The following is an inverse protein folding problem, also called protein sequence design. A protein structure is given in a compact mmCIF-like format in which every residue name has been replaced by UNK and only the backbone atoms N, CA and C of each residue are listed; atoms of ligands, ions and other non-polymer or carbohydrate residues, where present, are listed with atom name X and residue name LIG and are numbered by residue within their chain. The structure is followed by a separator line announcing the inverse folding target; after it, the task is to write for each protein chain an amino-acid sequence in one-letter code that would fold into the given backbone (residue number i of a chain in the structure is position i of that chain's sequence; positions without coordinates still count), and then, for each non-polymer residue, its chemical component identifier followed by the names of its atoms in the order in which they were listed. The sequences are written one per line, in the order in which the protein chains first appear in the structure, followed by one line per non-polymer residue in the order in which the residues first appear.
data_IF_875972859542
#
_entry.id   IF_875972859542
#
_cell.length_a   1.000
_cell.length_b   1.000
_cell.length_c   1.000
_cell.angle_alpha   90.00
_cell.angle_beta   90.00
_cell.angle_gamma   90.00
#
_symmetry.space_group_name_H-M   'P 1'
#
loop_
_entity.id
_entity.type
_entity.pdbx_description
1 polymer ?
#
# COMPACT_ATOMS: atom_id res chain seq x y z
N UNK A 1 -68.75 3.21 -39.15
CA UNK A 1 -68.11 2.21 -38.29
C UNK A 1 -66.68 1.87 -38.95
N UNK A 2 -65.60 2.75 -39.54
CA UNK A 2 -64.49 2.65 -39.46
C UNK A 2 -64.00 1.55 -38.51
N UNK A 3 -63.20 0.44 -38.51
CA UNK A 3 -62.70 -0.15 -37.59
C UNK A 3 -60.78 0.49 -37.76
N UNK A 4 -60.70 0.95 -37.02
CA UNK A 4 -58.70 1.23 -37.12
C UNK A 4 -58.35 0.18 -36.44
N UNK A 5 -57.76 -0.65 -36.83
CA UNK A 5 -56.96 -1.17 -36.01
C UNK A 5 -55.30 -0.88 -35.61
N UNK A 6 -55.20 -0.78 -34.46
CA UNK A 6 -53.92 -0.03 -34.45
C UNK A 6 -53.38 -0.98 -34.42
N UNK A 7 -51.55 -0.61 -35.54
CA UNK A 7 -50.73 -1.33 -35.85
C UNK A 7 -50.11 -1.48 -34.57
N UNK A 8 -49.46 -2.41 -34.10
CA UNK A 8 -48.20 -2.98 -32.98
C UNK A 8 -47.15 -2.09 -33.55
N UNK A 9 -46.68 -1.36 -33.03
CA UNK A 9 -45.08 -0.61 -33.42
C UNK A 9 -44.16 -1.29 -32.73
N UNK A 10 -43.10 -2.00 -33.55
CA UNK A 10 -42.10 -2.45 -32.97
C UNK A 10 -41.42 -1.69 -32.22
N UNK A 11 -41.05 -2.20 -31.23
CA UNK A 11 -39.59 -1.40 -30.66
C UNK A 11 -38.50 -1.21 -31.43
N UNK A 12 -37.64 -0.72 -31.83
CA UNK A 12 -36.40 -0.03 -32.30
C UNK A 12 -35.27 -0.79 -32.45
N UNK A 13 -34.97 -1.84 -32.32
CA UNK A 13 -33.54 -2.06 -31.97
C UNK A 13 -32.66 -1.79 -32.72
N UNK A 14 -32.29 -0.79 -31.02
CA UNK A 14 -30.88 -0.14 -31.70
C UNK A 14 -29.61 -1.41 -31.92
N UNK A 15 -28.91 -1.21 -33.12
CA UNK A 15 -27.80 -1.79 -33.93
C UNK A 15 -26.84 -1.31 -32.83
N UNK A 16 -26.38 -1.09 -31.83
CA UNK A 16 -24.81 -0.47 -32.09
C UNK A 16 -24.34 -1.83 -32.20
N UNK A 17 -23.50 -1.53 -33.15
CA UNK A 17 -22.28 -2.04 -33.82
C UNK A 17 -20.90 -1.45 -32.80
N UNK A 18 -21.07 -2.21 -31.49
CA UNK A 18 -19.88 -1.60 -30.54
C UNK A 18 -18.38 -2.05 -31.39
N UNK A 19 -17.76 -1.65 -32.59
CA UNK A 19 -16.43 -1.75 -32.81
C UNK A 19 -15.92 -1.28 -31.34
N UNK A 20 -15.64 -2.59 -30.58
CA UNK A 20 -14.93 -2.84 -29.60
C UNK A 20 -13.13 -2.53 -30.33
N UNK A 21 -12.61 -0.55 -29.18
CA UNK A 21 -11.38 -0.47 -29.74
C UNK A 21 -10.34 -1.88 -29.79
N UNK A 22 -9.43 -1.88 -30.64
CA UNK A 22 -8.58 -2.72 -30.87
C UNK A 22 -8.00 -3.30 -29.29
N UNK A 23 -7.71 -3.71 -28.48
CA UNK A 23 -7.05 -3.90 -27.44
C UNK A 23 -5.45 -4.43 -27.27
N UNK A 24 -4.89 -3.90 -27.03
CA UNK A 24 -3.10 -3.57 -27.40
C UNK A 24 -3.25 -4.60 -25.88
N UNK A 25 -2.12 -5.72 -25.99
CA UNK A 25 -1.90 -6.44 -24.69
C UNK A 25 -0.30 -6.25 -24.05
N UNK A 26 0.79 -5.15 -24.78
CA UNK A 26 1.63 -4.67 -24.50
C UNK A 26 1.58 -3.39 -24.86
N UNK A 27 2.24 -2.61 -23.82
CA UNK A 27 2.39 -1.28 -23.83
C UNK A 27 4.14 -0.86 -22.93
N UNK A 28 5.09 -0.20 -23.90
CA UNK A 28 6.27 -0.02 -23.64
C UNK A 28 6.53 1.65 -23.94
N UNK A 29 7.13 2.01 -23.32
CA UNK A 29 7.52 3.02 -23.02
C UNK A 29 9.20 3.82 -22.38
N UNK A 30 9.94 4.15 -23.47
CA UNK A 30 10.93 4.45 -23.11
C UNK A 30 11.40 5.62 -23.18
N UNK A 31 12.12 6.60 -22.51
CA UNK A 31 12.53 8.04 -22.79
C UNK A 31 14.29 8.41 -21.97
N UNK A 32 14.66 9.27 -22.29
CA UNK A 32 15.85 9.81 -21.27
C UNK A 32 15.49 11.07 -21.62
N UNK A 33 15.79 11.67 -20.30
CA UNK A 33 15.79 13.22 -20.11
C UNK A 33 17.32 13.42 -19.65
N UNK A 34 17.37 15.05 -19.69
CA UNK A 34 18.64 15.44 -19.07
C UNK A 34 19.58 14.92 -17.30
N UNK A 35 20.77 15.35 -17.40
CA UNK A 35 20.94 14.08 -16.03
C UNK A 35 21.10 12.82 -16.10
N UNK A 36 21.24 12.54 -17.09
CA UNK A 36 21.45 11.12 -17.21
C UNK A 36 20.18 10.51 -17.01
N UNK A 37 19.06 10.42 -17.12
CA UNK A 37 17.38 10.61 -16.40
C UNK A 37 16.81 9.48 -17.57
N UNK A 38 17.04 7.82 -17.49
CA UNK A 38 16.37 7.08 -18.15
C UNK A 38 15.06 6.54 -17.36
N UNK A 39 14.03 6.23 -18.21
CA UNK A 39 12.43 5.82 -18.16
C UNK A 39 12.40 4.95 -19.05
N UNK A 40 12.18 3.81 -18.41
CA UNK A 40 11.59 2.36 -19.33
C UNK A 40 10.29 2.14 -18.51
N UNK A 41 9.28 2.42 -19.22
CA UNK A 41 7.83 1.24 -18.61
C UNK A 41 7.38 0.36 -19.35
N UNK A 42 7.41 -1.07 -18.96
CA UNK A 42 7.11 -2.44 -19.34
C UNK A 42 5.50 -2.39 -18.88
N UNK A 43 4.32 -2.82 -19.63
CA UNK A 43 3.29 -3.47 -18.86
C UNK A 43 2.98 -4.25 -19.96
N UNK A 44 2.29 -5.64 -19.92
CA UNK A 44 1.97 -6.68 -20.63
C UNK A 44 0.74 -7.16 -19.63
N UNK A 45 -0.39 -7.79 -20.52
CA UNK A 45 -1.56 -8.59 -19.85
C UNK A 45 -2.21 -9.43 -20.92
N UNK A 46 -2.63 -10.51 -20.18
CA UNK A 46 -3.64 -11.40 -20.81
C UNK A 46 -4.60 -10.74 -21.63
N UNK A 47 -4.94 -11.14 -22.84
CA UNK A 47 -6.27 -11.14 -23.12
C UNK A 47 -7.32 -11.49 -22.25
N UNK A 48 -9.18 -10.63 -22.64
CA UNK A 48 -9.86 -10.39 -21.93
C UNK A 48 -10.17 -12.12 -21.95
N UNK A 49 -10.39 -12.88 -20.78
CA UNK A 49 -11.05 -14.38 -20.96
C UNK A 49 -11.41 -14.25 -19.33
N UNK A 50 -13.11 -15.55 -19.48
CA UNK A 50 -13.69 -15.23 -18.13
C UNK A 50 -13.38 -16.36 -17.31
N UNK A 51 -12.40 -16.80 -17.94
CA UNK A 51 -11.50 -17.97 -16.81
C UNK A 51 -10.43 -17.40 -15.37
N UNK A 52 -9.80 -16.36 -16.47
CA UNK A 52 -8.48 -15.95 -16.16
C UNK A 52 -7.74 -14.70 -15.93
N UNK A 53 -7.41 -13.90 -15.49
CA UNK A 53 -6.42 -13.14 -16.12
C UNK A 53 -5.15 -12.41 -15.34
N UNK A 54 -4.24 -12.24 -16.18
CA UNK A 54 -2.75 -11.96 -15.58
C UNK A 54 -1.80 -11.15 -15.90
N UNK A 55 -1.41 -9.76 -15.39
CA UNK A 55 -0.43 -8.69 -15.60
C UNK A 55 1.42 -8.91 -15.56
N UNK A 56 1.90 -8.62 -16.01
CA UNK A 56 2.95 -7.80 -15.53
C UNK A 56 3.31 -6.64 -15.77
N UNK A 57 4.39 -5.90 -15.32
CA UNK A 57 4.59 -4.76 -15.23
C UNK A 57 5.90 -4.27 -14.53
N UNK A 58 7.23 -3.97 -15.29
CA UNK A 58 8.03 -3.17 -14.75
C UNK A 58 8.18 -1.32 -15.41
N UNK A 59 8.47 -1.32 -14.47
CA UNK A 59 9.20 -0.01 -14.21
C UNK A 59 10.52 0.40 -13.64
N UNK A 60 11.55 1.17 -14.86
CA UNK A 60 12.42 1.74 -13.82
C UNK A 60 13.07 3.31 -14.33
N UNK A 61 13.15 4.10 -13.64
CA UNK A 61 13.23 5.11 -13.39
C UNK A 61 14.95 6.04 -12.84
N UNK A 62 15.11 6.66 -13.00
CA UNK A 62 16.49 6.94 -12.35
C UNK A 62 16.97 7.97 -13.06
N UNK A 63 18.22 8.53 -11.93
CA UNK A 63 18.82 10.28 -11.85
C UNK A 63 20.90 9.68 -11.84
N UNK A 64 21.48 9.60 -13.13
CA UNK A 64 22.66 9.01 -12.74
C UNK A 64 23.37 9.48 -12.89
N UNK A 65 23.72 11.32 -13.06
CA UNK A 65 24.44 12.68 -12.60
C UNK A 65 23.85 13.39 -11.60
N UNK A 66 25.14 13.58 -10.91
CA UNK A 66 24.63 14.43 -9.40
C UNK A 66 24.72 16.27 -10.16
N UNK A 67 24.31 16.52 -9.30
CA UNK A 67 23.64 18.40 -9.44
C UNK A 67 24.77 19.06 -9.25
N UNK A 68 25.22 19.82 -9.45
CA UNK A 68 26.98 20.45 -9.17
C UNK A 68 26.35 21.34 -7.48
N UNK A 69 27.68 21.16 -6.99
CA UNK A 69 27.94 21.67 -5.51
C UNK A 69 26.45 21.24 -4.19
N UNK A 70 25.72 20.20 -5.06
CA UNK A 70 24.71 19.31 -4.20
C UNK A 70 25.33 17.93 -3.47
N UNK A 71 26.84 17.45 -4.36
CA UNK A 71 27.26 16.09 -3.98
C UNK A 71 26.82 15.02 -4.76
N UNK A 72 26.46 14.19 -4.07
CA UNK A 72 25.53 12.96 -4.76
C UNK A 72 24.73 12.30 -5.05
N UNK A 73 24.00 13.44 -5.78
CA UNK A 73 22.51 13.77 -6.11
C UNK A 73 21.79 12.19 -7.01
N UNK A 74 22.65 11.14 -7.26
CA UNK A 74 21.94 9.86 -7.99
C UNK A 74 20.81 9.64 -7.46
N UNK A 75 20.14 8.85 -8.09
CA UNK A 75 18.68 8.02 -7.51
C UNK A 75 18.40 7.06 -8.53
N UNK A 76 18.11 5.82 -7.99
CA UNK A 76 17.21 4.87 -8.63
C UNK A 76 16.26 3.85 -8.39
N UNK A 77 14.90 3.67 -8.72
CA UNK A 77 13.82 3.48 -8.70
C UNK A 77 13.35 2.15 -9.72
N UNK A 78 13.30 1.12 -9.34
CA UNK A 78 13.18 -0.26 -10.12
C UNK A 78 11.79 -0.43 -9.58
N UNK A 79 10.90 -0.66 -10.15
CA UNK A 79 9.30 -1.61 -9.80
C UNK A 79 9.25 -2.87 -10.88
N UNK A 80 9.16 -3.67 -10.04
CA UNK A 80 8.19 -4.95 -10.30
C UNK A 80 7.27 -5.61 -10.01
N UNK A 81 6.47 -5.44 -11.10
CA UNK A 81 4.85 -6.84 -10.77
C UNK A 81 4.23 -6.95 -11.20
N UNK A 82 3.19 -7.85 -10.66
CA UNK A 82 2.59 -8.97 -11.59
C UNK A 82 1.34 -9.48 -10.75
N UNK A 83 0.36 -9.63 -11.26
CA UNK A 83 -0.81 -10.09 -10.74
C UNK A 83 -1.36 -11.50 -11.70
N UNK A 84 -2.20 -12.42 -10.56
CA UNK A 84 -2.86 -13.40 -11.65
C UNK A 84 -3.90 -13.44 -10.89
N UNK A 85 -5.31 -13.98 -11.40
CA UNK A 85 -6.84 -13.49 -11.17
C UNK A 85 -7.12 -15.10 -11.81
N UNK A 86 -8.01 -15.80 -10.76
CA UNK A 86 -8.86 -16.99 -11.35
C UNK A 86 -10.17 -16.93 -11.30
N UNK A 87 -10.89 -17.17 -12.29
CA UNK A 87 -12.55 -17.11 -12.07
C UNK A 87 -13.18 -18.71 -11.85
N UNK A 88 -13.75 -19.13 -10.45
CA UNK A 88 -14.31 -20.09 -10.41
C UNK A 88 -15.65 -19.86 -10.53
N UNK A 89 -16.46 -21.00 -10.51
CA UNK A 89 -17.90 -20.42 -10.72
C UNK A 89 -18.24 -19.52 -9.29
N UNK A 90 -17.96 -20.30 -7.89
CA UNK A 90 -18.21 -20.23 -6.86
C UNK A 90 -17.27 -18.66 -5.94
N UNK A 91 -16.73 -18.84 -6.28
CA UNK A 91 -15.81 -17.82 -6.19
C UNK A 91 -14.29 -17.19 -7.17
N UNK A 92 -13.76 -16.48 -6.52
CA UNK A 92 -12.44 -16.02 -7.10
C UNK A 92 -11.07 -15.85 -6.52
N UNK A 93 -10.05 -16.48 -6.73
CA UNK A 93 -8.77 -15.94 -6.55
C UNK A 93 -7.98 -14.91 -7.01
N UNK A 94 -7.45 -13.94 -6.22
CA UNK A 94 -6.44 -12.72 -6.66
C UNK A 94 -5.34 -12.95 -5.91
N UNK A 95 -3.94 -13.08 -6.84
CA UNK A 95 -2.79 -12.97 -6.51
C UNK A 95 -1.87 -12.07 -6.88
N UNK A 96 -1.28 -11.07 -6.11
CA UNK A 96 -0.61 -10.15 -6.61
C UNK A 96 1.15 -10.15 -6.21
N UNK A 97 2.13 -9.81 -6.82
CA UNK A 97 3.38 -9.66 -6.20
C UNK A 97 4.06 -8.41 -6.93
N UNK A 98 4.62 -7.83 -5.76
CA UNK A 98 5.20 -6.51 -6.20
C UNK A 98 6.71 -6.42 -5.47
N UNK A 99 7.77 -5.94 -6.15
CA UNK A 99 9.22 -6.24 -5.89
C UNK A 99 9.79 -4.19 -6.50
N UNK A 100 10.18 -3.67 -5.55
CA UNK A 100 10.76 -2.19 -5.91
C UNK A 100 12.18 -2.65 -4.64
N UNK A 101 13.12 -1.94 -5.74
CA UNK A 101 14.38 -1.43 -5.18
C UNK A 101 14.39 0.30 -5.88
N UNK A 102 14.52 0.93 -4.09
CA UNK A 102 14.77 2.22 -4.15
C UNK A 102 16.09 2.33 -3.48
N UNK A 103 16.83 3.45 -4.56
CA UNK A 103 18.44 3.60 -4.12
C UNK A 103 18.24 5.61 -4.27
N UNK A 104 19.01 5.89 -3.17
CA UNK A 104 19.50 7.21 -3.50
C UNK A 104 20.14 7.79 -2.51
N UNK A 105 20.84 8.87 -2.49
CA UNK A 105 21.95 9.29 -2.04
C UNK A 105 21.21 10.72 -0.61
N UNK A 106 21.44 10.76 0.70
CA UNK A 106 21.66 11.51 0.99
C UNK A 106 22.49 12.84 0.82
N UNK A 107 21.62 13.77 0.16
CA UNK A 107 21.79 15.02 -0.20
C UNK A 107 21.45 16.43 0.46
N UNK A 108 21.88 17.64 -0.03
CA UNK A 108 21.75 18.57 0.90
C UNK A 108 22.83 18.99 2.20
N UNK A 109 24.08 18.03 2.45
CA UNK A 109 24.63 19.10 3.74
C UNK A 109 25.66 20.14 3.33
N UNK A 110 25.68 20.94 3.88
CA UNK A 110 26.45 21.68 3.87
C UNK A 110 28.13 21.81 3.95
N UNK A 111 28.03 21.17 2.53
CA UNK A 111 29.53 21.43 2.05
C UNK A 111 30.48 22.55 2.69
N UNK A 112 29.95 23.58 3.01
CA UNK A 112 30.61 24.95 3.69
C UNK A 112 31.06 25.26 4.77
N UNK A 113 30.12 24.33 5.49
CA UNK A 113 30.28 24.14 6.55
C UNK A 113 31.60 23.21 7.31
N UNK A 114 32.58 23.76 8.35
CA UNK A 114 34.01 23.06 8.22
C UNK A 114 33.31 21.78 9.30
N UNK A 115 32.75 22.37 10.40
CA UNK A 115 32.02 21.59 11.11
C UNK A 115 31.48 20.06 10.85
N UNK A 116 31.26 19.99 9.78
CA UNK A 116 30.75 19.09 9.29
C UNK A 116 31.83 17.98 8.87
N UNK A 117 33.17 18.51 8.33
CA UNK A 117 34.34 17.68 8.05
C UNK A 117 35.55 16.76 9.30
N UNK A 118 35.37 17.92 10.47
CA UNK A 118 35.65 17.68 12.18
C UNK A 118 35.03 16.83 12.30
N UNK A 119 33.01 16.66 12.30
CA UNK A 119 32.47 15.46 12.58
C UNK A 119 32.31 13.94 11.68
N UNK A 120 32.93 13.95 10.88
CA UNK A 120 33.53 13.05 9.54
C UNK A 120 34.93 12.59 9.88
N UNK A 121 35.46 13.10 11.02
CA UNK A 121 37.12 13.04 11.18
C UNK A 121 38.17 13.30 10.09
N UNK A 122 37.32 14.71 9.14
CA UNK A 122 38.30 14.64 7.78
C UNK A 122 39.65 16.22 8.08
N UNK A 123 40.58 16.05 8.04
CA UNK A 123 41.13 17.36 8.06
C UNK A 123 40.65 18.33 6.75
N UNK A 124 40.12 19.35 7.42
CA UNK A 124 39.84 20.50 6.28
C UNK A 124 40.96 21.29 5.68
N UNK A 125 42.27 20.96 5.98
CA UNK A 125 43.13 21.24 5.10
C UNK A 125 43.63 20.11 3.81
N UNK A 126 43.16 19.02 4.29
CA UNK A 126 43.20 18.01 2.82
C UNK A 126 42.10 17.91 1.71
N UNK A 127 42.53 19.07 0.78
CA UNK A 127 41.13 18.91 -0.35
C UNK A 127 41.08 17.80 -0.94
N UNK A 128 42.09 17.10 -1.03
CA UNK A 128 41.69 15.69 -1.80
C UNK A 128 40.99 14.60 -0.97
N UNK A 129 41.07 14.64 0.20
CA UNK A 129 39.61 13.76 1.39
C UNK A 129 38.56 14.37 0.97
N UNK A 130 38.70 15.78 1.28
CA UNK A 130 37.29 16.28 0.93
C UNK A 130 36.86 16.29 0.04
N UNK A 131 37.34 15.90 -1.55
CA UNK A 131 36.74 16.23 -2.79
C UNK A 131 36.55 14.54 -2.54
N UNK A 132 37.15 13.73 -2.36
CA UNK A 132 37.04 12.26 -2.22
C UNK A 132 35.71 11.84 -1.32
N UNK A 133 35.54 12.36 -0.22
CA UNK A 133 33.86 12.29 0.56
C UNK A 133 33.12 13.04 0.01
N UNK A 134 33.24 14.13 -1.09
CA UNK A 134 32.00 14.73 -1.61
C UNK A 134 31.30 13.85 -2.80
N UNK A 135 32.59 13.38 -3.43
CA UNK A 135 32.17 12.21 -4.66
C UNK A 135 31.67 11.29 -4.38
N UNK A 136 31.96 10.60 -3.07
CA UNK A 136 32.15 8.99 -2.60
C UNK A 136 30.32 9.00 -2.91
N UNK A 137 30.20 7.19 -4.00
CA UNK A 137 29.07 6.52 -4.20
C UNK A 137 28.54 5.61 -3.22
N UNK A 138 29.01 5.27 -2.11
CA UNK A 138 28.63 4.16 -1.18
C UNK A 138 28.69 5.30 -0.09
N UNK A 139 29.20 6.29 0.11
CA UNK A 139 28.80 7.41 1.60
C UNK A 139 27.28 7.99 1.28
N UNK A 140 26.75 7.77 2.29
CA UNK A 140 25.15 8.58 2.61
C UNK A 140 24.39 7.67 1.29
N UNK A 141 24.60 6.44 0.79
CA UNK A 141 24.04 5.89 0.52
C UNK A 141 23.00 4.84 0.76
N UNK A 142 21.12 5.17 0.45
CA UNK A 142 20.35 4.57 0.90
C UNK A 142 19.96 3.56 0.03
N UNK A 143 19.79 2.44 0.58
CA UNK A 143 18.81 1.30 -0.52
C UNK A 143 18.07 0.72 0.50
N UNK A 144 16.91 0.41 -0.56
CA UNK A 144 15.84 -0.22 -0.16
C UNK A 144 15.29 -1.07 -1.07
N UNK A 145 15.50 -2.42 -0.45
CA UNK A 145 14.54 -3.39 -1.67
C UNK A 145 13.30 -4.08 -0.33
N UNK A 146 12.09 -4.27 -1.56
CA UNK A 146 11.00 -3.95 -0.77
C UNK A 146 10.02 -5.27 -1.70
N UNK A 147 9.41 -6.16 -1.14
CA UNK A 147 8.80 -7.35 -1.65
C UNK A 147 7.59 -7.48 -0.99
N UNK A 148 6.24 -7.20 -1.93
CA UNK A 148 4.90 -7.61 -1.51
C UNK A 148 4.57 -8.32 -2.15
N UNK A 149 3.48 -9.28 -1.49
CA UNK A 149 2.86 -10.18 -1.73
C UNK A 149 1.40 -10.26 -1.29
N UNK A 150 0.08 -10.33 -1.97
CA UNK A 150 -1.23 -10.16 -1.53
C UNK A 150 -1.63 -11.11 -2.55
N UNK A 151 -2.52 -12.12 -1.43
CA UNK A 151 -3.31 -13.00 -2.11
C UNK A 151 -4.96 -12.55 -1.82
N UNK A 152 -5.63 -12.95 -2.41
CA UNK A 152 -7.51 -12.29 -1.78
C UNK A 152 -7.95 -13.47 -2.20
N UNK A 153 -8.91 -14.17 -1.57
CA UNK A 153 -10.08 -15.17 -2.15
C UNK A 153 -11.60 -14.15 -1.73
N UNK A 154 -12.33 -14.28 -2.72
CA UNK A 154 -13.78 -13.71 -2.52
C UNK A 154 -14.54 -14.95 -2.97
N UNK A 155 -15.39 -15.49 -1.94
CA UNK A 155 -16.61 -16.18 -2.93
C UNK A 155 -17.69 -15.06 -3.54
N UNK A 156 -17.73 -16.34 -4.61
CA UNK A 156 -19.27 -15.51 -5.38
C UNK A 156 -20.62 -16.27 -4.81
N UNK A 157 -21.96 -15.13 -4.85
CA UNK A 157 -22.83 -15.68 -5.00
C UNK A 157 -23.15 -15.15 -6.47
N UNK A 158 -23.37 -15.98 -7.00
CA UNK A 158 -24.26 -15.86 -8.63
C UNK A 158 -25.86 -16.27 -8.41
N UNK A 159 -26.33 -15.94 -7.31
CA UNK A 159 -27.88 -16.16 -7.28
C UNK A 159 -28.67 -15.66 -6.00
N UNK A 160 -29.95 -15.64 -6.58
CA UNK A 160 -30.97 -15.18 -5.56
C UNK A 160 -31.02 -16.01 -4.32
N UNK A 161 -29.99 -16.69 -3.67
CA UNK A 161 -29.58 -17.00 -3.19
C UNK A 161 -29.28 -16.25 -1.54
N UNK A 162 -29.84 -15.49 -0.96
CA UNK A 162 -29.93 -14.31 -0.04
C UNK A 162 -29.55 -15.16 1.40
N UNK A 163 -29.69 -16.34 1.24
CA UNK A 163 -28.73 -17.43 2.82
C UNK A 163 -27.61 -17.81 2.50
N UNK A 164 -26.75 -17.51 1.84
CA UNK A 164 -25.43 -18.19 1.47
C UNK A 164 -24.42 -17.35 2.54
N UNK A 165 -23.53 -17.90 2.95
CA UNK A 165 -22.64 -17.40 4.02
C UNK A 165 -21.55 -16.47 2.86
N UNK A 166 -21.67 -15.20 2.67
CA UNK A 166 -20.57 -14.38 2.23
C UNK A 166 -19.06 -14.62 2.59
N UNK A 167 -17.84 -14.93 1.87
CA UNK A 167 -16.57 -15.14 2.24
C UNK A 167 -15.53 -14.32 1.84
N UNK A 168 -14.89 -12.89 2.52
CA UNK A 168 -13.90 -12.25 1.83
C UNK A 168 -12.45 -12.90 2.71
N UNK A 169 -11.79 -13.40 2.16
CA UNK A 169 -10.37 -13.33 3.54
C UNK A 169 -9.01 -12.69 1.82
N UNK A 170 -8.23 -12.06 3.10
CA UNK A 170 -6.84 -12.13 2.32
C UNK A 170 -5.26 -12.18 3.31
N UNK A 171 -4.32 -12.37 2.49
CA UNK A 171 -3.54 -13.00 3.27
C UNK A 171 -2.58 -11.75 2.40
N UNK A 172 -1.51 -10.55 3.29
CA UNK A 172 -0.40 -9.82 3.00
C UNK A 172 0.30 -10.02 3.46
N UNK A 173 1.80 -9.84 3.23
CA UNK A 173 3.22 -10.34 3.23
C UNK A 173 3.84 -9.28 2.45
N UNK A 174 4.80 -8.63 3.76
CA UNK A 174 5.47 -8.06 3.09
C UNK A 174 6.73 -7.95 3.66
N UNK A 175 8.16 -7.99 2.98
CA UNK A 175 9.17 -7.71 3.54
C UNK A 175 10.08 -6.63 2.93
N UNK A 176 11.15 -5.67 3.80
CA UNK A 176 11.68 -4.29 3.39
C UNK A 176 13.45 -4.97 4.09
N UNK A 177 13.97 -4.57 3.42
CA UNK A 177 15.21 -4.32 3.61
C UNK A 177 15.88 -3.03 3.05
N UNK A 178 17.48 -3.15 4.68
CA UNK A 178 18.03 -2.10 3.82
C UNK A 178 19.68 -2.45 4.04
N UNK A 179 20.03 -1.65 3.26
CA UNK A 179 21.58 -1.69 3.53
C UNK A 179 22.57 -1.12 4.96
N UNK A 180 21.66 -0.68 5.59
CA UNK A 180 22.01 -0.50 6.87
C UNK A 180 21.55 -1.03 8.34
N UNK A 181 21.44 -2.43 7.95
CA UNK A 181 20.39 -3.68 8.46
C UNK A 181 19.10 -3.85 9.12
N UNK A 182 18.44 -2.55 8.57
CA UNK A 182 17.18 -2.48 8.88
C UNK A 182 16.27 -3.88 8.06
N UNK A 183 15.55 -4.63 8.64
CA UNK A 183 14.75 -5.25 8.04
C UNK A 183 13.19 -5.38 8.53
N UNK A 184 12.28 -5.63 7.83
CA UNK A 184 10.52 -5.85 8.30
C UNK A 184 10.22 -6.28 7.75
N UNK A 185 9.24 -7.43 8.23
CA UNK A 185 8.61 -8.74 7.92
C UNK A 185 7.10 -8.27 8.76
N UNK A 186 6.13 -7.93 7.35
CA UNK A 186 4.97 -7.65 8.05
C UNK A 186 4.15 -8.92 7.57
N UNK A 187 3.11 -9.38 8.39
CA UNK A 187 1.92 -10.54 7.70
C UNK A 187 0.73 -10.33 7.94
N UNK A 188 -0.02 -10.20 7.75
CA UNK A 188 -1.52 -9.87 7.85
C UNK A 188 -2.45 -10.83 7.43
N UNK A 189 -2.97 -11.49 7.88
CA UNK A 189 -4.29 -12.17 7.58
C UNK A 189 -5.69 -11.85 8.07
N UNK A 190 -6.58 -11.72 7.18
CA UNK A 190 -7.86 -11.28 7.22
C UNK A 190 -9.06 -11.80 6.62
N UNK A 191 -10.15 -12.02 7.31
CA UNK A 191 -11.45 -12.49 7.02
C UNK A 191 -12.74 -11.73 7.56
N UNK A 192 -13.35 -11.38 6.09
CA UNK A 192 -14.72 -10.91 6.62
C UNK A 192 -15.59 -11.84 6.54
N UNK A 193 -16.64 -11.88 7.10
CA UNK A 193 -17.93 -12.70 6.54
C UNK A 193 -19.63 -12.10 7.03
N UNK A 194 -19.95 -12.70 6.09
CA UNK A 194 -21.68 -11.69 5.94
C UNK A 194 -23.02 -13.15 5.86
N UNK A 195 -23.80 -12.59 6.76
CA UNK A 195 -24.73 -13.46 6.69
C UNK A 195 -26.54 -12.40 6.48
N UNK A 196 -27.24 -12.78 5.77
CA UNK A 196 -28.78 -11.85 5.98
C UNK A 196 -29.13 -12.73 6.96
N UNK A 197 -29.92 -12.09 7.88
CA UNK A 197 -30.60 -12.61 8.79
C UNK A 197 -32.44 -11.40 9.33
N UNK A 198 -33.39 -11.85 8.45
CA UNK A 198 -34.49 -10.63 8.47
C UNK A 198 -34.17 -9.53 7.70
N UNK A 199 -33.66 -9.56 7.01
CA UNK A 199 -32.90 -8.85 5.48
C UNK A 199 -31.95 -7.71 6.72
N UNK A 200 -31.55 -7.89 7.45
CA UNK A 200 -30.38 -7.36 7.80
C UNK A 200 -29.10 -8.10 8.10
N UNK A 201 -28.14 -7.33 7.40
CA UNK A 201 -27.02 -8.04 6.85
C UNK A 201 -25.42 -7.99 8.02
N UNK A 202 -25.65 -9.29 8.76
CA UNK A 202 -24.64 -9.30 10.02
C UNK A 202 -23.37 -9.58 9.59
N UNK A 203 -22.21 -9.02 9.62
CA UNK A 203 -21.01 -8.74 9.46
C UNK A 203 -20.14 -8.99 10.25
N UNK A 204 -18.96 -9.30 9.73
CA UNK A 204 -17.66 -9.67 11.12
C UNK A 204 -16.25 -9.80 10.11
N UNK A 205 -15.79 -8.84 10.63
CA UNK A 205 -13.80 -8.90 10.23
C UNK A 205 -13.40 -9.16 11.33
N UNK A 206 -12.61 -10.28 10.55
CA UNK A 206 -11.34 -10.65 12.09
C UNK A 206 -9.65 -10.41 11.10
N UNK A 207 -9.12 -9.60 11.91
CA UNK A 207 -7.76 -9.11 11.17
C UNK A 207 -6.82 -9.84 12.49
N UNK A 208 -5.73 -10.29 11.92
CA UNK A 208 -4.03 -10.99 12.69
C UNK A 208 -3.10 -10.22 11.44
N UNK A 209 -2.27 -9.35 12.69
CA UNK A 209 -1.36 -8.25 12.08
C UNK A 209 -0.23 -8.60 12.72
N UNK A 210 0.94 -8.91 12.00
CA UNK A 210 2.08 -9.44 13.06
C UNK A 210 3.45 -8.51 12.41
N UNK A 211 3.96 -7.70 13.00
CA UNK A 211 5.39 -7.36 12.39
C UNK A 211 6.10 -7.47 13.39
N UNK A 212 7.44 -8.17 12.46
CA UNK A 212 8.27 -8.20 12.99
C UNK A 212 9.25 -7.01 12.22
N UNK A 213 9.85 -6.41 13.36
CA UNK A 213 11.20 -5.09 12.38
C UNK A 213 13.12 -5.54 13.83
N UNK A 214 13.91 -5.86 12.55
CA UNK A 214 15.08 -5.75 13.42
C UNK A 214 15.64 -4.50 12.30
N UNK A 215 16.15 -3.77 13.65
CA UNK A 215 16.87 -2.45 13.53
C UNK A 215 18.34 -1.95 14.25
N UNK A 216 18.97 -1.12 13.69
CA UNK A 216 20.27 -1.10 14.17
C UNK A 216 19.51 -0.01 15.61
N UNK A 217 20.18 -0.20 17.03
CA UNK A 217 20.21 0.57 17.82
C UNK A 217 21.21 1.64 17.74
N UNK A 218 22.34 1.81 17.38
CA UNK A 218 22.56 3.27 16.30
C UNK A 218 23.34 3.07 14.97
N UNK A 219 23.62 3.97 14.82
CA UNK A 219 23.79 4.42 13.24
C UNK A 219 25.70 4.85 13.73
N UNK A 220 26.92 4.59 13.31
CA UNK A 220 28.03 4.84 13.59
C UNK A 220 28.60 4.64 12.58
N UNK A 221 29.65 5.90 12.42
CA UNK A 221 30.47 5.87 11.76
C UNK A 221 32.19 4.94 12.11
N UNK A 222 32.61 4.05 11.26
CA UNK A 222 33.53 3.53 11.27
C UNK A 222 34.68 3.86 11.15
N UNK A 223 35.82 3.86 11.40
CA UNK A 223 37.50 4.48 11.34
C UNK A 223 37.92 4.62 9.88
N UNK A 224 36.92 4.69 8.97
CA UNK A 224 36.84 4.68 7.80
C UNK A 224 35.90 5.62 6.82
N UNK A 225 34.72 6.30 8.08
CA UNK A 225 34.01 7.04 7.74
C UNK A 225 32.70 6.66 7.30
N UNK A 226 32.62 5.21 7.13
CA UNK A 226 31.68 3.92 6.23
C UNK A 226 30.31 4.32 8.22
N UNK A 227 29.21 4.21 7.28
CA UNK A 227 28.18 4.46 8.32
C UNK A 227 27.83 2.72 8.70
N UNK A 228 27.80 2.59 10.32
CA UNK A 228 28.12 1.02 10.07
C UNK A 228 26.94 0.80 11.45
N UNK A 229 26.00 0.01 11.41
CA UNK A 229 24.97 -0.52 12.22
C UNK A 229 25.75 -1.05 13.31
N UNK A 230 24.95 -0.35 14.87
CA UNK A 230 25.93 -1.01 15.61
C UNK A 230 24.40 -1.85 16.42
N UNK A 231 25.02 -3.21 17.22
CA UNK A 231 23.50 -4.04 17.67
C UNK A 231 22.18 -3.87 17.15
N UNK A 232 22.00 -5.63 17.06
CA UNK A 232 20.64 -5.30 15.96
C UNK A 232 19.71 -5.48 17.24
N UNK A 233 18.65 -4.29 17.11
CA UNK A 233 17.40 -5.08 18.28
C UNK A 233 16.72 -5.64 17.46
N UNK A 234 15.88 -6.48 18.11
CA UNK A 234 14.54 -7.44 17.54
C UNK A 234 13.21 -6.96 18.02
N UNK A 235 12.35 -6.57 17.55
CA UNK A 235 11.25 -6.07 17.98
C UNK A 235 10.03 -7.02 17.16
N UNK A 236 9.03 -7.68 17.92
CA UNK A 236 7.98 -8.00 17.18
C UNK A 236 6.55 -7.37 17.84
N UNK A 237 5.62 -7.38 17.12
CA UNK A 237 4.40 -7.07 17.63
C UNK A 237 3.29 -7.20 16.77
N UNK A 238 2.08 -7.46 17.69
CA UNK A 238 0.70 -7.77 16.82
C UNK A 238 -0.13 -7.07 17.37
N UNK A 239 -1.26 -7.37 16.30
CA UNK A 239 -2.53 -6.00 16.63
C UNK A 239 -3.59 -7.73 16.07
N UNK A 240 -4.42 -7.99 16.55
CA UNK A 240 -5.50 -9.13 16.30
C UNK A 240 -6.51 -7.71 16.82
N UNK A 241 -7.95 -8.11 15.60
CA UNK A 241 -8.91 -7.16 15.83
C UNK A 241 -9.64 -8.21 15.69
N UNK A 242 -11.38 -7.99 15.75
CA UNK A 242 -12.44 -8.52 15.54
C UNK A 242 -13.43 -7.46 15.84
N UNK A 243 -13.98 -7.07 14.70
CA UNK A 243 -14.75 -5.85 14.51
C UNK A 243 -16.39 -6.77 13.97
N UNK A 244 -17.29 -7.20 14.69
CA UNK A 244 -18.81 -7.33 14.06
C UNK A 244 -19.65 -6.23 14.29
N UNK A 245 -20.05 -6.11 12.99
CA UNK A 245 -21.33 -4.96 12.59
C UNK A 245 -22.58 -5.68 12.01
N UNK A 246 -23.66 -4.57 12.20
CA UNK A 246 -24.80 -4.96 11.77
C UNK A 246 -24.82 -3.57 10.40
N UNK A 247 -25.25 -4.10 9.23
CA UNK A 247 -25.57 -3.10 7.87
C UNK A 247 -27.21 -3.04 7.61
N UNK A 248 -27.73 -1.98 7.80
CA UNK A 248 -28.94 -1.89 7.12
C UNK A 248 -29.21 -0.92 6.42
N UNK A 249 -29.89 -1.14 5.67
CA UNK A 249 -30.39 -0.53 4.80
C UNK A 249 -32.06 -0.17 4.47
N UNK A 250 -32.84 1.02 4.72
CA UNK A 250 -33.91 1.41 4.94
C UNK A 250 -34.41 2.56 4.11
N UNK A 251 -34.74 2.45 3.11
CA UNK A 251 -35.44 3.64 2.06
C UNK A 251 -33.95 3.93 1.66
N UNK A 252 -33.64 5.40 1.96
CA UNK A 252 -33.12 6.63 1.88
C UNK A 252 -31.45 6.34 2.67
N UNK A 253 -31.79 5.62 3.89
CA UNK A 253 -31.09 5.95 4.95
C UNK A 253 -30.07 4.23 5.18
N UNK A 254 -29.10 4.65 5.12
CA UNK A 254 -27.95 3.50 5.44
C UNK A 254 -27.10 3.69 6.73
N UNK A 255 -27.19 2.88 7.55
CA UNK A 255 -26.30 2.39 8.64
C UNK A 255 -25.60 1.28 8.87
N UNK A 256 -24.48 1.66 9.51
CA UNK A 256 -23.62 0.88 10.22
C UNK A 256 -23.65 0.72 11.23
N UNK A 257 -23.52 -0.25 12.18
CA UNK A 257 -24.12 0.07 13.49
C UNK A 257 -22.56 -1.20 13.98
N UNK A 258 -21.49 -0.63 15.29
CA UNK A 258 -20.78 -2.44 15.30
C UNK A 258 -19.89 -1.86 16.23
N UNK A 259 -19.24 -2.46 16.55
CA UNK A 259 -17.72 -2.27 17.83
C UNK A 259 -16.47 -3.21 17.31
N UNK A 260 -15.34 -2.45 17.27
CA UNK A 260 -14.29 -2.81 17.19
C UNK A 260 -13.78 -3.44 18.16
N UNK A 261 -13.38 -4.30 18.64
CA UNK A 261 -12.49 -5.09 19.42
C UNK A 261 -10.85 -5.15 19.35
N UNK A 262 -9.96 -4.44 19.86
CA UNK A 262 -8.83 -4.87 19.45
C UNK A 262 -7.61 -5.05 20.29
N UNK A 263 -6.42 -6.04 20.35
CA UNK A 263 -5.76 -6.46 21.10
C UNK A 263 -4.44 -5.55 20.43
N UNK A 264 -3.92 -4.86 21.16
CA UNK A 264 -2.35 -4.89 20.44
C UNK A 264 -0.97 -5.04 21.72
N UNK A 265 -0.66 -6.45 20.87
CA UNK A 265 0.55 -7.38 21.28
C UNK A 265 1.78 -6.60 21.47
N UNK A 266 2.31 -5.93 22.18
CA UNK A 266 3.76 -5.20 22.00
C UNK A 266 3.96 -4.87 23.68
N UNK A 267 5.37 -5.33 23.82
CA UNK A 267 5.90 -5.71 25.23
C UNK A 267 4.31 -6.35 26.44
N UNK A 268 3.55 -5.52 26.35
CA UNK A 268 2.50 -5.88 26.92
C UNK A 268 1.20 -5.94 26.16
N UNK A 269 0.28 -6.83 26.64
CA UNK A 269 -0.75 -7.02 25.55
C UNK A 269 -1.97 -5.95 26.32
N UNK A 270 -2.36 -4.87 25.40
CA UNK A 270 -3.53 -3.82 25.78
C UNK A 270 -4.89 -4.09 24.83
N UNK A 271 -6.05 -4.23 25.84
CA UNK A 271 -7.00 -4.30 24.84
C UNK A 271 -7.97 -3.04 24.91
N UNK A 272 -8.44 -3.02 23.74
CA UNK A 272 -9.26 -1.73 23.18
C UNK A 272 -10.39 -1.93 22.85
N UNK A 273 -11.89 -1.12 22.90
CA UNK A 273 -12.83 -1.08 22.40
C UNK A 273 -13.76 0.15 21.93
N UNK A 274 -13.35 -0.12 20.53
CA UNK A 274 -14.23 1.49 19.84
C UNK A 274 -15.42 1.47 18.77
N UNK A 275 -15.80 2.35 19.19
CA UNK A 275 -17.34 2.63 17.89
C UNK A 275 -16.98 2.56 16.83
N UNK A 276 -17.62 1.37 16.04
CA UNK A 276 -17.78 1.48 14.58
C UNK A 276 -18.82 1.91 13.84
N UNK A 277 -19.58 2.99 13.93
CA UNK A 277 -20.41 3.09 13.26
C UNK A 277 -20.51 4.43 12.70
N UNK A 278 -21.18 4.43 11.54
CA UNK A 278 -21.19 5.21 10.06
C UNK A 278 -22.51 5.12 9.38
N UNK A 279 -23.27 6.50 9.38
CA UNK A 279 -24.88 6.69 8.75
C UNK A 279 -24.63 7.43 7.39
N UNK A 280 -25.10 7.14 6.73
CA UNK A 280 -25.57 7.73 5.10
C UNK A 280 -27.00 8.08 4.44
N UNK A 281 -27.50 9.03 4.29
CA UNK A 281 -28.76 9.04 3.62
C UNK A 281 -28.86 9.57 2.14
N UNK A 282 -29.20 8.98 1.19
CA UNK A 282 -29.86 9.24 -0.19
C UNK A 282 -30.76 10.17 -0.71
N UNK A 283 -30.44 11.67 -0.32
CA UNK A 283 -31.14 12.49 -0.70
C UNK A 283 -31.42 12.97 -2.67
N UNK A 284 -32.42 13.47 -3.05
CA UNK A 284 -32.89 13.71 -4.06
C UNK A 284 -32.24 12.78 -5.55
N UNK A 285 -32.72 11.72 -5.26
CA UNK A 285 -32.27 10.87 -6.22
C UNK A 285 -31.07 10.25 -6.28
N UNK A 286 -29.93 10.00 -5.27
CA UNK A 286 -28.58 9.98 -4.83
C UNK A 286 -27.99 11.48 -5.62
N UNK A 287 -28.39 12.62 -5.49
CA UNK A 287 -27.72 13.74 -5.91
C UNK A 287 -27.13 14.55 -4.43
N UNK A 288 -27.77 14.35 -3.46
CA UNK A 288 -26.96 14.49 -2.48
C UNK A 288 -27.32 13.32 -0.99
N UNK A 289 -26.03 13.05 -0.71
CA UNK A 289 -25.37 11.64 0.19
C UNK A 289 -25.02 12.49 1.50
N UNK A 290 -25.35 13.48 1.96
CA UNK A 290 -24.35 13.24 3.58
C UNK A 290 -24.31 12.23 4.30
N UNK A 291 -23.29 12.21 4.98
CA UNK A 291 -23.08 10.99 5.63
C UNK A 291 -21.89 11.84 6.77
N UNK A 292 -21.65 10.56 7.74
CA UNK A 292 -21.24 10.83 8.90
C UNK A 292 -20.73 9.48 9.52
N UNK A 293 -19.72 9.69 10.75
CA UNK A 293 -19.41 8.59 11.34
C UNK A 293 -18.77 8.80 12.62
N UNK A 294 -18.62 7.53 13.49
CA UNK A 294 -17.66 7.79 14.47
C UNK A 294 -17.18 6.39 15.01
N UNK A 295 -15.71 6.16 14.58
CA UNK A 295 -14.84 4.88 14.89
C UNK A 295 -13.23 4.98 14.90
N UNK A 296 -13.03 4.53 15.83
CA UNK A 296 -11.45 4.35 16.33
C UNK A 296 -10.92 3.04 16.24
N UNK A 297 -9.28 3.25 16.51
CA UNK A 297 -8.80 1.77 15.74
C UNK A 297 -7.07 2.02 16.22
N UNK A 298 -6.47 0.80 16.48
CA UNK A 298 -4.90 0.85 16.76
C UNK A 298 -4.25 0.74 15.04
N UNK A 299 -3.32 2.06 14.61
CA UNK A 299 -3.12 1.88 13.56
C UNK A 299 -1.35 1.24 13.83
N UNK A 300 -1.19 0.32 12.52
CA UNK A 300 0.37 0.08 12.53
C UNK A 300 0.82 1.19 12.01
N UNK A 301 2.06 1.09 12.24
CA UNK A 301 2.90 1.91 12.00
C UNK A 301 3.92 1.01 11.33
N UNK A 302 4.59 1.36 10.11
CA UNK A 302 5.74 0.44 9.36
C UNK A 302 6.90 1.46 9.26
N UNK A 303 8.17 0.60 8.74
CA UNK A 303 9.26 1.47 8.19
C UNK A 303 8.71 1.61 6.66
N UNK A 304 8.05 0.72 6.13
CA UNK A 304 7.90 0.92 4.47
C UNK A 304 6.57 2.18 4.63
N UNK A 305 5.28 2.09 5.51
CA UNK A 305 5.27 3.63 5.54
C UNK A 305 5.53 4.65 5.87
N UNK A 306 6.54 4.59 6.51
CA UNK A 306 7.27 5.79 6.85
C UNK A 306 8.62 5.93 6.06
N UNK A 307 8.91 5.27 5.47
CA UNK A 307 10.09 5.46 4.24
C UNK A 307 9.44 6.06 2.99
N UNK A 308 8.03 5.80 2.90
CA UNK A 308 7.25 6.42 1.35
C UNK A 308 7.08 7.90 1.96
N UNK A 309 6.63 8.22 3.29
CA UNK A 309 6.05 9.62 3.20
C UNK A 309 7.77 10.62 3.43
N UNK A 310 8.99 9.69 4.58
CA UNK A 310 9.94 10.45 4.39
C UNK A 310 11.21 9.29 3.87
N UNK A 311 11.46 9.48 2.85
CA UNK A 311 11.98 8.42 2.28
C UNK A 311 14.39 8.64 3.31
N UNK A 312 14.20 10.11 4.03
CA UNK A 312 15.31 10.05 4.87
C UNK A 312 15.13 9.51 6.39
N UNK A 313 13.94 8.97 6.85
CA UNK A 313 14.15 8.12 8.16
C UNK A 313 14.85 7.26 8.78
N UNK A 314 15.03 8.00 9.82
CA UNK A 314 16.43 7.34 10.56
C UNK A 314 16.24 5.81 10.64
N UNK A 315 16.85 4.74 10.58
CA UNK A 315 16.32 3.06 10.67
C UNK A 315 16.80 3.13 12.01
N UNK A 316 17.30 3.49 13.52
CA UNK A 316 17.26 3.41 14.82
C UNK A 316 16.03 3.74 15.72
N UNK A 317 15.16 4.25 14.50
CA UNK A 317 13.80 4.93 15.14
C UNK A 317 13.01 3.54 15.41
N UNK A 318 12.63 4.02 16.93
CA UNK A 318 11.69 2.63 17.60
C UNK A 318 10.53 3.38 17.32
N UNK A 319 9.78 1.94 16.37
CA UNK A 319 7.99 2.35 15.83
C UNK A 319 7.05 2.06 16.87
N UNK A 320 6.24 2.40 17.35
CA UNK A 320 5.27 2.22 18.07
C UNK A 320 3.82 2.41 17.65
N UNK A 321 2.74 1.36 17.64
CA UNK A 321 1.59 1.50 17.01
C UNK A 321 0.75 2.88 17.30
N UNK A 322 -0.06 3.24 16.53
CA UNK A 322 -0.54 4.55 16.75
C UNK A 322 -1.93 4.13 17.54
N UNK A 323 -2.61 4.49 18.64
CA UNK A 323 -4.18 4.40 19.20
C UNK A 323 -4.73 6.01 18.38
N UNK A 324 -5.50 5.40 17.88
CA UNK A 324 -6.96 6.68 17.56
C UNK A 324 -8.11 6.42 18.59
N UNK A 325 -8.13 7.07 19.06
CA UNK A 325 -9.32 6.48 20.24
C UNK A 325 -10.64 7.00 19.81
N UNK A 326 -10.90 8.03 18.72
CA UNK A 326 -11.98 8.62 18.58
C UNK A 326 -11.59 9.54 17.22
N UNK A 327 -12.40 9.28 16.21
CA UNK A 327 -12.63 9.69 14.97
C UNK A 327 -13.88 10.16 14.23
N UNK A 328 -14.40 11.44 14.52
CA UNK A 328 -15.67 11.59 14.12
C UNK A 328 -15.52 12.06 12.98
N UNK A 329 -16.40 12.27 11.65
CA UNK A 329 -15.94 12.67 10.61
C UNK A 329 -17.40 12.54 9.81
N UNK A 330 -17.88 13.85 9.15
CA UNK A 330 -18.92 14.12 8.38
C UNK A 330 -18.66 15.13 7.27
N UNK A 331 -19.74 14.70 5.77
CA UNK A 331 -19.37 15.24 4.84
C UNK A 331 -20.46 15.43 3.80
#
# INVERSE_FOLDING_TARGET
LTNYSIENIKPARLKITANGDKLYRGYLKAGAGTYLTPLLELNYASKRSRDESWGLNARNNGSFSSIKEMGNTKFSDLNLGGYYQKFFMNYDLWSEFQYERNSYHFYGLDYGDNSMYEFYGLDINDSLAIESFKNSDSLFKQNYDFLDLHLKFNSRNTGRDTNKLRIKSWIDFHHLNSNYSLSENHFLLGAHSGWLILDEEFLGTFELDINNINSPETLKLDDNNIIQPSNISSNTSGIVRFSPHIYSRKNNLIFKAGISIQANIYENAKFYVFPDLEVSCNLFNNIFIPYGGWVGKVQRNTFNNLRLENPFISEDSKLQNTIQKSNIFAG
#
